data_IF_850557591446
#
_entry.id   IF_850557591446
#
_cell.length_a   1.000
_cell.length_b   1.000
_cell.length_c   1.000
_cell.angle_alpha   90.00
_cell.angle_beta   90.00
_cell.angle_gamma   90.00
#
_symmetry.space_group_name_H-M   'P 1'
#
loop_
_entity.id
_entity.type
_entity.pdbx_description
1 polymer ?
#
# COMPACT_ATOMS: atom_id res chain seq x y z
N UNK A 1 -2.52 5.35 7.25
CA UNK A 1 -1.89 6.51 5.73
C UNK A 1 -2.80 7.45 6.57
N UNK A 2 -2.18 8.89 5.97
CA UNK A 2 -2.52 10.33 6.97
C UNK A 2 -2.49 10.98 5.60
N UNK A 3 -3.25 11.63 5.39
CA UNK A 3 -3.93 13.14 4.58
C UNK A 3 -4.07 14.28 4.55
N UNK A 4 -2.94 15.18 4.03
CA UNK A 4 -2.78 16.84 4.21
C UNK A 4 -3.48 17.36 3.27
N UNK A 5 -4.64 18.39 2.71
CA UNK A 5 -4.62 19.41 1.96
C UNK A 5 -4.70 20.69 2.26
N UNK A 6 -4.21 21.33 1.69
CA UNK A 6 -3.95 23.06 1.14
C UNK A 6 -3.96 23.39 -0.08
N UNK A 7 -5.02 24.74 -0.12
CA UNK A 7 -5.18 25.43 -1.46
C UNK A 7 -4.25 26.60 -1.38
N UNK A 8 -3.48 26.77 -2.08
CA UNK A 8 -2.57 27.70 -2.29
C UNK A 8 -2.21 28.14 -3.75
N UNK A 9 -0.89 28.89 -3.89
CA UNK A 9 -0.16 29.52 -4.89
C UNK A 9 1.04 28.43 -4.87
N UNK A 10 1.46 27.74 -6.18
CA UNK A 10 2.51 26.69 -6.26
C UNK A 10 3.16 27.68 -7.68
N UNK A 11 4.69 27.52 -7.73
CA UNK A 11 5.78 27.31 -8.98
C UNK A 11 5.84 25.76 -9.11
N UNK A 12 5.89 25.87 -10.11
CA UNK A 12 6.07 24.16 -10.95
C UNK A 12 6.84 24.13 -12.07
N UNK A 13 7.44 23.06 -12.67
CA UNK A 13 8.74 23.04 -13.41
C UNK A 13 9.40 21.62 -13.81
N UNK A 14 10.15 21.75 -15.08
CA UNK A 14 10.76 20.46 -15.08
C UNK A 14 12.01 20.54 -14.80
N UNK A 15 12.62 20.04 -14.04
CA UNK A 15 14.29 19.69 -13.54
C UNK A 15 14.87 18.77 -14.33
N UNK A 16 16.30 19.12 -14.37
CA UNK A 16 17.23 18.06 -14.62
C UNK A 16 17.77 18.36 -16.17
N UNK A 17 18.74 17.84 -16.54
CA UNK A 17 19.51 18.03 -18.50
C UNK A 17 19.21 17.11 -18.52
N UNK A 18 19.63 15.35 -18.13
CA UNK A 18 19.29 14.21 -18.24
C UNK A 18 18.20 13.22 -18.18
N UNK A 19 17.94 13.45 -17.14
CA UNK A 19 16.71 12.75 -16.53
C UNK A 19 15.96 14.14 -16.16
N UNK A 20 14.81 13.99 -16.44
CA UNK A 20 14.11 15.12 -16.09
C UNK A 20 12.63 14.61 -15.58
N UNK A 21 12.56 15.70 -14.55
CA UNK A 21 11.61 15.35 -13.25
C UNK A 21 11.00 16.62 -13.14
N UNK A 22 9.61 16.75 -13.38
CA UNK A 22 8.16 17.52 -13.03
C UNK A 22 8.25 17.84 -11.95
N UNK A 23 8.60 18.43 -10.99
CA UNK A 23 8.06 19.17 -9.47
C UNK A 23 7.26 20.15 -9.19
N UNK A 24 6.92 20.37 -7.83
CA UNK A 24 6.34 21.55 -8.14
C UNK A 24 6.75 22.06 -6.50
N UNK A 25 6.87 23.58 -5.73
CA UNK A 25 7.68 24.20 -4.89
C UNK A 25 6.51 25.26 -4.61
N UNK A 26 6.47 25.56 -3.19
CA UNK A 26 5.64 26.40 -2.86
C UNK A 26 5.63 26.44 -1.13
N UNK A 27 5.72 27.71 -0.53
CA UNK A 27 5.12 27.97 1.11
C UNK A 27 4.18 26.91 1.42
N UNK A 28 3.06 26.66 0.32
CA UNK A 28 2.22 26.32 0.34
C UNK A 28 2.05 25.03 -0.21
N UNK A 29 2.91 24.25 -0.63
CA UNK A 29 3.11 23.13 -0.33
C UNK A 29 3.62 22.55 0.85
N UNK A 30 4.98 23.21 1.37
CA UNK A 30 5.14 22.87 3.11
C UNK A 30 4.19 22.99 3.57
N UNK A 31 3.18 24.07 3.56
CA UNK A 31 2.36 23.85 4.51
C UNK A 31 1.53 22.42 4.45
N UNK A 32 1.26 22.21 3.47
CA UNK A 32 0.57 21.10 2.89
C UNK A 32 1.24 19.72 3.51
N UNK A 33 2.39 19.61 3.49
CA UNK A 33 3.14 18.64 4.68
C UNK A 33 3.14 18.98 5.81
N UNK A 34 2.97 19.70 6.15
CA UNK A 34 2.99 19.82 8.02
C UNK A 34 1.41 19.72 8.24
N UNK A 35 0.65 19.86 7.01
CA UNK A 35 -0.66 19.41 7.47
C UNK A 35 -1.34 17.73 7.24
N UNK A 36 -0.18 17.08 6.79
CA UNK A 36 -0.23 15.92 6.46
C UNK A 36 -0.01 15.26 7.97
N UNK A 37 1.60 15.48 8.36
CA UNK A 37 2.40 15.57 9.09
C UNK A 37 1.77 15.39 10.57
N UNK A 38 0.97 16.76 10.61
CA UNK A 38 0.03 17.29 11.66
C UNK A 38 -1.21 16.52 11.77
N UNK A 39 -1.56 15.49 10.64
CA UNK A 39 -2.95 14.96 10.41
C UNK A 39 -3.20 13.38 11.00
N UNK A 40 -4.57 13.15 11.47
CA UNK A 40 -5.03 11.70 11.96
C UNK A 40 -5.10 10.62 10.90
N UNK A 41 -4.71 9.59 11.42
CA UNK A 41 -4.83 8.30 10.50
C UNK A 41 -5.47 8.65 10.00
N UNK A 42 -6.23 7.85 8.62
CA UNK A 42 -7.64 7.54 8.11
C UNK A 42 -8.33 8.78 7.86
N UNK A 43 -8.51 10.09 8.49
CA UNK A 43 -8.49 11.16 8.09
C UNK A 43 -7.94 11.96 7.34
N UNK A 44 -8.73 13.18 6.33
CA UNK A 44 -8.44 14.23 5.73
C UNK A 44 -8.47 15.40 6.55
N UNK A 45 -7.29 16.07 6.30
CA UNK A 45 -6.54 17.21 7.30
C UNK A 45 -6.73 18.28 6.54
N UNK A 46 -7.53 19.61 6.42
CA UNK A 46 -7.79 20.45 5.78
C UNK A 46 -7.67 21.71 6.20
N UNK A 47 -6.75 22.45 5.51
CA UNK A 47 -6.80 24.31 6.18
C UNK A 47 -8.18 25.03 5.61
N UNK A 48 -8.64 26.21 6.12
CA UNK A 48 -9.24 26.75 6.18
C UNK A 48 -9.45 27.53 5.24
N UNK A 49 -8.47 27.66 3.77
CA UNK A 49 -8.26 28.03 2.59
C UNK A 49 -8.94 26.95 1.84
N UNK A 50 -8.93 25.41 2.07
CA UNK A 50 -9.39 24.47 1.34
C UNK A 50 -10.95 24.35 1.79
N UNK A 51 -11.18 24.52 2.77
CA UNK A 51 -12.66 24.84 3.50
C UNK A 51 -13.47 25.76 2.67
N UNK A 52 -12.93 26.62 2.32
CA UNK A 52 -13.88 27.80 1.56
C UNK A 52 -13.72 27.49 0.15
N UNK A 53 -13.05 26.91 -0.48
CA UNK A 53 -13.38 26.06 -1.60
C UNK A 53 -14.36 24.89 -1.61
N UNK A 54 -14.65 24.16 -0.77
CA UNK A 54 -15.53 22.83 -0.48
C UNK A 54 -16.56 23.29 -0.51
N UNK A 55 -17.31 24.55 -0.96
CA UNK A 55 -18.76 24.82 -1.03
C UNK A 55 -19.82 23.95 0.12
N UNK A 56 -18.92 23.71 1.36
CA UNK A 56 -19.83 22.91 2.16
C UNK A 56 -20.40 21.51 1.74
N UNK A 57 -20.02 21.28 0.66
CA UNK A 57 -20.33 19.58 0.62
C UNK A 57 -19.92 18.31 1.34
N UNK A 58 -19.08 18.86 2.43
CA UNK A 58 -18.83 17.95 3.61
C UNK A 58 -18.58 18.70 4.83
N UNK A 59 -19.16 17.54 5.60
CA UNK A 59 -19.26 18.10 7.04
C UNK A 59 -18.15 18.03 7.49
N UNK A 60 -17.03 19.05 8.65
CA UNK A 60 -16.20 19.42 8.77
C UNK A 60 -16.24 19.16 10.68
N UNK A 61 -15.18 19.21 11.47
CA UNK A 61 -14.78 19.31 12.85
C UNK A 61 -13.72 19.83 12.79
N UNK A 62 -13.48 20.50 13.95
CA UNK A 62 -12.11 21.29 14.41
C UNK A 62 -10.75 19.92 14.54
N UNK A 63 -10.06 20.47 13.78
CA UNK A 63 -8.93 19.46 13.77
C UNK A 63 -7.79 19.87 14.73
N UNK A 64 -7.65 21.12 15.36
CA UNK A 64 -6.91 21.35 16.70
C UNK A 64 -5.59 21.16 15.99
N UNK A 65 -4.78 21.29 14.96
CA UNK A 65 -3.51 20.83 14.09
C UNK A 65 -2.64 21.75 14.79
N UNK A 66 -2.50 22.89 15.91
CA UNK A 66 -1.77 23.60 15.97
C UNK A 66 -1.61 22.86 17.61
N UNK A 67 -1.99 22.00 18.25
CA UNK A 67 -1.49 21.02 18.97
C UNK A 67 -0.81 20.26 18.93
N UNK A 68 -0.73 20.17 17.51
CA UNK A 68 0.26 18.29 16.99
C UNK A 68 1.12 18.73 16.36
N UNK A 69 1.66 20.01 16.35
CA UNK A 69 2.33 20.35 14.99
C UNK A 69 2.39 22.61 15.48
N UNK A 70 3.86 22.46 15.46
CA UNK A 70 4.42 23.65 16.00
C UNK A 70 4.45 24.50 14.59
N UNK A 71 4.76 24.58 13.64
CA UNK A 71 4.53 25.16 12.33
C UNK A 71 2.95 25.84 12.19
N UNK A 72 2.27 24.93 12.70
CA UNK A 72 0.53 25.34 12.40
C UNK A 72 0.18 25.97 13.18
N UNK A 73 0.93 26.19 15.15
CA UNK A 73 0.58 26.57 16.10
C UNK A 73 1.02 27.75 15.47
N UNK A 74 2.67 28.18 15.45
CA UNK A 74 3.22 29.50 14.91
C UNK A 74 2.67 30.67 14.04
N UNK A 75 1.75 29.97 12.94
CA UNK A 75 1.59 30.78 11.58
C UNK A 75 -0.15 30.54 12.49
N UNK A 76 -0.81 30.17 13.46
CA UNK A 76 -1.77 30.22 13.63
C UNK A 76 -3.07 29.94 12.65
N UNK A 77 -2.85 29.11 12.00
CA UNK A 77 -3.38 28.28 10.80
C UNK A 77 -4.68 27.61 11.47
N UNK A 78 -5.67 28.01 10.80
CA UNK A 78 -7.11 27.42 11.46
C UNK A 78 -7.56 26.43 10.35
N UNK A 79 -7.37 24.53 10.89
CA UNK A 79 -7.39 23.54 10.57
C UNK A 79 -8.55 22.87 10.90
N UNK A 80 -9.36 22.01 9.61
CA UNK A 80 -10.20 21.06 9.82
C UNK A 80 -10.33 19.39 9.81
N UNK A 81 -10.67 18.47 10.00
CA UNK A 81 -10.82 17.17 9.37
C UNK A 81 -12.43 16.68 9.49
N UNK A 82 -12.18 16.28 7.92
CA UNK A 82 -13.36 15.38 6.93
C UNK A 82 -13.88 14.85 7.83
N UNK A 83 -15.20 14.96 8.22
CA UNK A 83 -16.35 13.79 8.59
C UNK A 83 -16.19 12.83 7.25
N UNK A 84 -16.21 11.45 7.16
CA UNK A 84 -16.54 10.47 6.20
C UNK A 84 -17.91 10.46 6.73
N UNK A 85 -18.94 10.81 5.13
CA UNK A 85 -20.74 10.50 5.39
C UNK A 85 -20.78 9.13 5.88
N UNK A 86 -20.06 8.19 5.22
CA UNK A 86 -20.39 6.86 5.55
C UNK A 86 -20.01 6.22 7.07
N UNK A 87 -19.23 6.71 7.76
CA UNK A 87 -18.98 6.84 9.19
C UNK A 87 -20.29 6.82 10.27
N UNK A 88 -20.78 7.72 10.00
CA UNK A 88 -22.73 7.32 10.32
C UNK A 88 -23.19 5.90 10.55
N UNK A 89 -23.32 5.53 9.04
CA UNK A 89 -23.90 3.99 9.09
C UNK A 89 -22.73 2.88 9.78
N UNK A 90 -21.65 3.39 9.71
CA UNK A 90 -21.21 1.93 10.38
C UNK A 90 -20.90 1.93 12.32
N UNK A 91 -21.76 2.64 12.59
CA UNK A 91 -21.86 2.85 14.27
C UNK A 91 -23.19 1.68 14.63
N UNK A 92 -24.55 1.67 13.48
CA UNK A 92 -25.83 1.35 13.74
C UNK A 92 -25.21 -0.08 12.79
N UNK A 93 -24.00 -0.76 11.91
CA UNK A 93 -23.56 -2.08 11.68
C UNK A 93 -22.90 -2.44 12.22
N UNK A 94 -22.99 -2.66 13.29
CA UNK A 94 -21.57 -3.37 14.82
C UNK A 94 -22.52 -4.14 15.30
N UNK A 95 -23.68 -4.97 14.14
CA UNK A 95 -24.19 -6.09 15.06
C UNK A 95 -23.06 -7.18 13.87
N UNK A 96 -22.45 -7.64 14.93
CA UNK A 96 -21.70 -8.88 14.84
C UNK A 96 -22.24 -9.63 13.33
N UNK A 97 -21.63 -9.46 12.10
CA UNK A 97 -21.17 -10.24 11.40
C UNK A 97 -20.00 -11.22 11.81
N UNK A 98 -20.44 -12.56 12.27
CA UNK A 98 -18.96 -13.49 12.64
C UNK A 98 -18.05 -13.76 11.18
N UNK A 99 -16.79 -13.28 11.80
CA UNK A 99 -15.69 -13.09 10.78
C UNK A 99 -16.12 -14.76 10.53
N UNK A 100 -16.32 -15.29 8.59
CA UNK A 100 -16.32 -17.06 8.39
C UNK A 100 -14.84 -17.03 9.33
N UNK A 101 -14.76 -18.04 10.02
CA UNK A 101 -13.75 -18.91 10.69
C UNK A 101 -12.68 -19.49 9.58
N UNK A 102 -11.96 -19.17 8.72
CA UNK A 102 -11.51 -19.57 7.63
C UNK A 102 -10.62 -21.27 8.32
N UNK A 103 -11.13 -22.07 9.00
CA UNK A 103 -10.73 -23.05 9.73
C UNK A 103 -9.90 -24.07 9.01
N UNK A 104 -9.90 -24.07 7.89
CA UNK A 104 -9.09 -25.55 6.48
C UNK A 104 -8.50 -24.96 5.56
N UNK A 105 -8.02 -23.29 5.89
CA UNK A 105 -6.53 -22.52 5.42
C UNK A 105 -5.70 -22.79 6.11
N UNK A 106 -5.10 -23.16 7.49
CA UNK A 106 -4.35 -22.92 8.94
C UNK A 106 -3.33 -24.95 8.34
N UNK A 107 -4.03 -25.55 7.56
CA UNK A 107 -3.45 -26.96 7.30
C UNK A 107 -2.67 -26.83 6.02
N UNK A 108 -2.84 -26.01 5.27
CA UNK A 108 -1.78 -26.10 3.77
C UNK A 108 -0.20 -24.97 4.17
N UNK A 109 0.78 -25.89 3.45
CA UNK A 109 1.83 -24.57 3.32
C UNK A 109 1.74 -23.50 2.65
N UNK A 110 1.98 -22.60 3.24
CA UNK A 110 2.05 -21.09 2.76
C UNK A 110 1.61 -21.22 1.42
N UNK A 111 2.71 -21.64 0.64
CA UNK A 111 2.67 -21.67 -0.75
C UNK A 111 1.45 -22.27 -1.80
N UNK A 112 1.09 -23.20 -0.92
CA UNK A 112 -0.10 -23.49 -0.99
C UNK A 112 -1.51 -22.67 -1.47
N UNK A 113 -1.82 -21.76 -0.47
CA UNK A 113 -2.51 -20.94 0.34
C UNK A 113 -2.10 -19.81 -0.94
N UNK A 114 -1.07 -19.21 -1.31
CA UNK A 114 -0.68 -18.36 -1.70
C UNK A 114 -0.92 -18.66 -3.56
N UNK A 115 -0.55 -19.46 -4.01
CA UNK A 115 -1.38 -20.05 -5.10
C UNK A 115 -2.60 -20.16 -5.40
N UNK A 116 -3.68 -20.92 -4.48
CA UNK A 116 -4.85 -20.57 -4.44
C UNK A 116 -5.19 -19.13 -4.42
N UNK A 117 -5.03 -18.27 -3.56
CA UNK A 117 -5.54 -17.12 -3.91
C UNK A 117 -5.19 -16.57 -5.18
N UNK A 118 -3.98 -16.72 -5.79
CA UNK A 118 -3.84 -15.95 -7.14
C UNK A 118 -4.08 -16.83 -8.55
N UNK A 119 -4.85 -17.53 -8.15
CA UNK A 119 -5.85 -18.81 -8.92
C UNK A 119 -7.18 -17.31 -8.99
N UNK A 120 -7.75 -17.44 -7.79
CA UNK A 120 -8.85 -16.72 -7.44
C UNK A 120 -8.85 -15.30 -8.34
N UNK A 121 -7.69 -14.60 -8.46
CA UNK A 121 -7.52 -13.03 -8.92
C UNK A 121 -7.59 -13.68 -10.38
N UNK A 122 -8.02 -14.48 -11.43
CA UNK A 122 -7.98 -14.87 -12.58
C UNK A 122 -6.21 -14.23 -12.83
N UNK A 123 -5.03 -14.83 -12.18
CA UNK A 123 -4.18 -14.07 -12.55
C UNK A 123 -3.43 -15.42 -14.05
N UNK A 124 -3.19 -15.06 -15.17
CA UNK A 124 -2.80 -15.94 -16.19
C UNK A 124 -1.43 -16.29 -15.50
N UNK A 125 -1.20 -17.79 -15.81
CA UNK A 125 -0.32 -18.94 -15.35
C UNK A 125 0.37 -18.64 -16.55
N UNK A 126 1.45 -17.52 -16.96
CA UNK A 126 2.77 -18.13 -18.19
C UNK A 126 3.37 -19.41 -17.23
N UNK A 127 3.69 -20.10 -18.37
CA UNK A 127 4.11 -21.58 -18.33
C UNK A 127 3.27 -22.57 -17.47
N UNK A 128 2.01 -22.76 -16.94
CA UNK A 128 0.70 -23.71 -17.06
C UNK A 128 1.37 -24.75 -17.73
N UNK A 129 1.31 -24.96 -18.69
CA UNK A 129 1.23 -26.19 -19.87
C UNK A 129 2.93 -26.86 -19.79
N UNK A 130 3.50 -26.45 -19.23
CA UNK A 130 5.27 -26.98 -18.37
C UNK A 130 4.71 -27.99 -17.53
N UNK A 131 3.54 -28.27 -16.70
CA UNK A 131 3.95 -28.80 -15.77
C UNK A 131 3.03 -30.88 -15.96
N UNK A 132 2.82 -30.84 -17.60
CA UNK A 132 2.67 -31.88 -18.36
C UNK A 132 4.06 -32.85 -18.25
N UNK A 133 4.23 -33.54 -17.41
CA UNK A 133 5.59 -34.50 -17.55
C UNK A 133 4.81 -35.81 -18.31
N UNK A 134 4.78 -35.22 -19.85
CA UNK A 134 5.01 -36.50 -21.34
C UNK A 134 5.75 -36.94 -21.31
N UNK A 135 6.47 -37.79 -21.05
CA UNK A 135 7.47 -38.79 -21.54
C UNK A 135 7.84 -40.11 -20.76
N UNK A 136 7.51 -41.05 -20.95
CA UNK A 136 7.71 -42.28 -20.52
C UNK A 136 6.76 -43.30 -19.87
N UNK A 137 6.12 -44.40 -20.51
CA UNK A 137 6.13 -45.61 -20.31
C UNK A 137 5.66 -46.46 -19.01
N UNK A 138 4.54 -46.45 -18.75
CA UNK A 138 3.75 -47.35 -17.79
C UNK A 138 4.78 -48.34 -17.83
N UNK A 139 5.38 -49.00 -16.55
CA UNK A 139 5.43 -50.52 -15.90
C UNK A 139 5.12 -50.35 -14.70
N UNK A 140 4.58 -51.27 -13.81
CA UNK A 140 3.68 -51.73 -12.58
C UNK A 140 4.88 -51.50 -11.55
N UNK A 141 3.74 -51.27 -10.63
CA UNK A 141 4.13 -51.76 -8.57
C UNK A 141 5.32 -51.67 -8.20
N UNK A 142 5.45 -51.15 -7.08
CA UNK A 142 5.89 -51.48 -5.72
C UNK A 142 6.60 -50.61 -4.71
N UNK A 143 5.88 -50.20 -3.76
CA UNK A 143 6.67 -49.33 -2.67
C UNK A 143 8.10 -49.03 -2.31
N UNK A 144 8.50 -47.68 -1.79
CA UNK A 144 9.84 -47.68 -1.24
C UNK A 144 10.65 -46.25 -1.76
N UNK A 145 10.97 -45.81 -0.39
CA UNK A 145 11.21 -44.47 -0.21
C UNK A 145 11.95 -44.53 -1.39
N UNK A 146 12.03 -43.01 -1.79
CA UNK A 146 12.60 -42.04 -2.79
C UNK A 146 13.33 -41.09 -2.35
N UNK A 147 14.89 -41.22 -1.62
CA UNK A 147 15.71 -40.48 -1.02
C UNK A 147 15.79 -39.09 -1.95
N UNK A 148 15.42 -37.60 -2.08
CA UNK A 148 15.86 -36.58 -2.54
C UNK A 148 17.74 -36.59 -2.53
N UNK A 149 17.79 -36.59 -3.66
CA UNK A 149 19.76 -36.60 -4.42
C UNK A 149 19.66 -34.74 -4.25
N UNK A 150 20.33 -34.71 -2.85
CA UNK A 150 21.10 -32.86 -3.19
C UNK A 150 21.35 -32.38 -4.52
N UNK A 151 21.39 -31.26 -4.85
CA UNK A 151 21.85 -30.93 -6.19
C UNK A 151 22.60 -30.13 -5.17
N UNK A 152 24.15 -30.29 -6.32
CA UNK A 152 25.66 -29.76 -6.02
C UNK A 152 25.30 -28.52 -6.45
N UNK A 153 25.65 -27.38 -5.21
CA UNK A 153 26.17 -26.12 -5.25
C UNK A 153 27.08 -25.99 -6.13
N UNK A 154 27.09 -25.52 -7.37
CA UNK A 154 28.47 -24.94 -8.03
C UNK A 154 29.15 -23.54 -7.72
N UNK A 155 30.38 -24.11 -6.98
CA UNK A 155 31.06 -22.52 -6.30
C UNK A 155 31.27 -22.09 -7.53
N UNK A 156 31.07 -20.76 -7.68
CA UNK A 156 31.71 -19.91 -8.30
C UNK A 156 33.07 -19.25 -7.93
N UNK A 157 34.19 -19.65 -8.70
CA UNK A 157 35.95 -19.28 -8.48
C UNK A 157 35.92 -18.05 -9.50
N UNK A 158 35.79 -16.94 -9.02
CA UNK A 158 36.42 -15.65 -9.31
C UNK A 158 37.94 -15.67 -9.32
N UNK A 159 38.63 -15.82 -10.20
CA UNK A 159 40.16 -15.32 -10.21
C UNK A 159 40.02 -13.88 -10.55
N UNK A 160 40.50 -13.17 -9.27
CA UNK A 160 41.60 -11.79 -10.24
C UNK A 160 42.73 -12.26 -10.77
N UNK A 161 43.12 -11.44 -12.30
CA UNK A 161 44.20 -11.60 -12.41
C UNK A 161 44.13 -9.56 -12.82
N UNK A 162 45.84 -9.59 -12.09
CA UNK A 162 46.09 -8.05 -12.61
C UNK A 162 46.51 -8.18 -13.72
N UNK A 163 46.36 -6.53 -14.40
CA UNK A 163 47.60 -6.50 -15.18
C UNK A 163 47.12 -4.97 -15.14
#
# INVERSE_FOLDING_TARGET
MRVGVHSGNVLCGVIGLRKWQFDVWSHDVTLANYMESGGLPGRVHITEATLKHLNKAYEVEEGNGGLRDAYLKELNIQTYLVIDPRSKNQALNSHSMPKPRVNDGLKMRASVRMTRYLESWGAVKPFAHLQSREGYTQDTMVNGKSRCKDIPLRTAHTKITER
#
